data_IF_263420256783
#
_entry.id   IF_263420256783
#
_cell.length_a   1.000
_cell.length_b   1.000
_cell.length_c   1.000
_cell.angle_alpha   90.00
_cell.angle_beta   90.00
_cell.angle_gamma   90.00
#
_symmetry.space_group_name_H-M   'P 1'
#
loop_
_entity.id
_entity.type
_entity.pdbx_description
1 polymer ?
#
# COMPACT_ATOMS: atom_id res chain seq x y z
N UNK A 1 -17.41 -11.70 7.25
CA UNK A 1 -16.05 -11.52 6.85
C UNK A 1 -15.72 -10.62 5.75
N UNK A 2 -16.26 -9.65 6.21
CA UNK A 2 -16.21 -8.63 4.57
C UNK A 2 -14.75 -7.92 5.59
N UNK A 3 -13.50 -8.44 5.38
CA UNK A 3 -12.18 -7.59 5.90
C UNK A 3 -11.92 -6.63 4.63
N UNK A 4 -12.38 -5.34 4.79
CA UNK A 4 -12.29 -4.12 3.79
C UNK A 4 -9.81 -4.11 3.78
N UNK A 5 -9.80 -4.77 3.22
CA UNK A 5 -8.23 -4.49 3.03
C UNK A 5 -7.91 -3.12 2.34
N UNK A 6 -7.57 -1.97 2.99
CA UNK A 6 -7.37 -0.70 2.29
C UNK A 6 -6.18 -0.58 1.02
N UNK A 7 -6.52 0.67 0.36
CA UNK A 7 -5.82 0.93 -0.20
C UNK A 7 -4.77 2.29 -0.01
N UNK A 8 -3.63 2.29 -0.27
CA UNK A 8 -2.76 1.17 -1.79
C UNK A 8 -1.91 -0.39 -1.05
N UNK A 9 -2.19 0.10 0.03
CA UNK A 9 -0.98 -1.20 0.76
C UNK A 9 -1.89 -2.52 0.20
N UNK A 10 -3.12 -2.87 -0.36
CA UNK A 10 -3.88 -4.32 -0.28
C UNK A 10 -2.90 -4.03 -1.88
N UNK A 11 -2.85 -3.44 -3.24
CA UNK A 11 -2.40 -3.87 -4.19
C UNK A 11 -1.04 -3.33 -4.24
N UNK A 12 0.11 -3.12 -3.64
CA UNK A 12 1.49 -3.54 -3.57
C UNK A 12 1.57 -4.49 -3.16
N UNK A 13 1.04 -5.28 -1.79
CA UNK A 13 1.33 -6.45 -1.30
C UNK A 13 0.32 -7.80 -2.39
N UNK A 14 -0.54 -7.17 -3.14
CA UNK A 14 -0.74 -8.21 -4.22
C UNK A 14 0.36 -7.89 -5.33
N UNK A 15 1.01 -7.13 -5.76
CA UNK A 15 1.70 -7.20 -6.96
C UNK A 15 3.28 -7.98 -6.14
N UNK A 16 3.49 -7.41 -5.08
CA UNK A 16 4.97 -7.87 -5.03
C UNK A 16 4.89 -9.06 -4.17
N UNK A 17 4.17 -9.40 -3.32
CA UNK A 17 3.80 -10.87 -2.01
C UNK A 17 4.50 -10.45 -0.93
N UNK A 18 3.18 -10.87 0.09
CA UNK A 18 3.86 -10.78 1.51
C UNK A 18 4.76 -11.38 2.04
N UNK A 19 5.18 -12.25 1.48
CA UNK A 19 6.12 -12.88 2.61
C UNK A 19 7.30 -12.12 1.64
N UNK A 20 7.84 -11.39 0.14
CA UNK A 20 8.99 -11.21 -0.10
C UNK A 20 9.18 -9.96 0.67
N UNK A 21 7.91 -8.62 0.96
CA UNK A 21 7.43 -7.83 1.79
C UNK A 21 8.30 -7.68 2.91
N UNK A 22 8.06 -8.85 3.65
CA UNK A 22 8.38 -9.11 5.30
C UNK A 22 9.90 -9.51 5.46
N UNK A 23 10.28 -10.58 4.01
CA UNK A 23 12.01 -10.49 3.90
C UNK A 23 13.16 -9.80 3.37
N UNK A 24 12.42 -8.26 2.94
CA UNK A 24 13.12 -7.55 2.25
C UNK A 24 13.33 -5.93 3.43
N UNK A 25 11.53 -6.02 4.35
CA UNK A 25 11.66 -5.13 5.31
C UNK A 25 12.16 -5.47 6.53
N UNK A 26 12.49 -6.51 6.73
CA UNK A 26 12.66 -7.67 8.05
C UNK A 26 11.82 -7.48 8.51
N UNK A 27 10.39 -7.07 8.34
CA UNK A 27 9.19 -6.94 9.38
C UNK A 27 9.12 -8.19 9.35
N UNK A 28 8.20 -8.90 10.75
CA UNK A 28 7.36 -9.91 10.15
C UNK A 28 5.88 -9.82 9.70
N UNK A 29 5.32 -11.25 8.87
CA UNK A 29 4.31 -11.23 7.92
C UNK A 29 3.27 -10.66 8.51
N UNK A 30 2.74 -11.01 9.61
CA UNK A 30 1.74 -10.55 10.53
C UNK A 30 1.26 -8.82 10.22
N UNK A 31 2.88 -7.87 10.99
CA UNK A 31 2.70 -6.83 10.27
C UNK A 31 2.83 -5.93 9.17
N UNK A 32 3.14 -6.66 8.21
CA UNK A 32 2.90 -6.60 6.68
C UNK A 32 1.90 -6.72 6.24
N UNK A 33 0.67 -7.65 7.05
CA UNK A 33 -0.73 -7.77 6.94
C UNK A 33 -1.76 -6.93 7.23
N UNK A 34 -1.05 -6.53 8.61
CA UNK A 34 -2.29 -4.92 8.70
C UNK A 34 -1.84 -3.43 8.56
N UNK A 35 -0.55 -3.43 7.14
CA UNK A 35 -0.67 -2.32 7.00
C UNK A 35 -1.90 -1.94 6.26
N UNK A 36 -3.04 -3.29 5.86
CA UNK A 36 -4.21 -3.26 5.05
C UNK A 36 -5.09 -2.91 6.15
N UNK A 37 -4.96 -2.80 7.02
CA UNK A 37 -5.70 -2.78 8.00
C UNK A 37 -6.71 -1.03 8.15
N UNK A 38 -7.49 -0.72 8.64
CA UNK A 38 -7.84 0.50 9.07
C UNK A 38 -7.03 0.68 10.79
N UNK A 39 -7.14 2.00 11.07
CA UNK A 39 -6.04 2.59 11.87
C UNK A 39 -6.89 2.14 13.38
N UNK A 40 -7.98 1.82 13.38
CA UNK A 40 -9.01 1.86 14.26
C UNK A 40 -8.88 -0.18 14.72
N UNK A 41 -8.58 -0.70 13.47
CA UNK A 41 -7.86 -2.36 14.27
C UNK A 41 -6.73 -2.40 14.28
N UNK A 42 -5.68 -1.24 14.45
CA UNK A 42 -4.62 -1.11 14.90
C UNK A 42 -3.72 -1.20 13.51
N UNK A 43 -4.17 -1.03 12.13
CA UNK A 43 -3.32 -1.08 10.44
C UNK A 43 -2.97 0.83 10.81
N UNK A 44 -2.00 0.41 9.53
CA UNK A 44 -2.10 2.23 8.99
C UNK A 44 -2.45 2.88 8.12
N UNK A 45 -4.03 2.46 8.30
CA UNK A 45 -4.86 2.70 7.36
C UNK A 45 -4.71 2.63 5.38
N UNK A 46 -3.75 1.42 5.55
CA UNK A 46 -4.00 1.49 4.11
C UNK A 46 -2.54 1.77 3.37
N UNK A 47 -1.74 2.54 4.67
CA UNK A 47 -0.89 3.26 3.82
C UNK A 47 0.78 2.28 4.44
N UNK A 48 1.41 2.03 3.82
CA UNK A 48 2.88 1.66 3.43
C UNK A 48 3.36 2.46 4.19
N UNK A 49 4.78 1.92 5.47
CA UNK A 49 5.10 2.99 6.34
C UNK A 49 6.21 3.64 5.35
N UNK A 50 6.32 4.69 5.18
CA UNK A 50 7.39 5.92 4.35
C UNK A 50 8.68 5.07 4.18
N UNK A 51 9.50 4.72 5.62
CA UNK A 51 10.75 3.92 5.80
C UNK A 51 10.87 2.64 5.35
N UNK A 52 9.68 2.05 4.77
CA UNK A 52 9.82 0.57 3.81
C UNK A 52 9.72 1.06 2.57
N UNK A 53 9.44 2.20 1.89
CA UNK A 53 8.62 2.18 0.65
C UNK A 53 10.31 1.94 -0.06
N UNK A 54 11.15 2.43 -0.10
CA UNK A 54 12.44 2.39 -0.59
C UNK A 54 12.80 1.01 -1.01
N UNK A 55 12.87 0.50 0.04
CA UNK A 55 13.60 -0.83 0.03
C UNK A 55 12.41 -1.86 -1.12
N UNK A 56 11.22 -1.58 -0.93
CA UNK A 56 9.98 -2.15 -2.16
C UNK A 56 10.44 -1.61 -3.52
N UNK A 57 10.64 -0.55 -3.52
CA UNK A 57 10.55 0.14 -4.75
C UNK A 57 12.19 -0.87 -5.44
N UNK A 58 13.49 -0.69 -4.75
CA UNK A 58 14.63 -1.39 -5.20
C UNK A 58 13.99 -2.55 -5.55
N UNK A 59 13.41 -3.40 -4.67
CA UNK A 59 12.96 -4.70 -4.97
C UNK A 59 12.07 -4.86 -6.29
N UNK A 60 10.78 -4.16 -6.20
CA UNK A 60 10.59 -4.20 -7.80
C UNK A 60 10.91 -3.73 -9.15
N UNK A 61 12.25 -2.81 -8.59
CA UNK A 61 13.06 -2.54 -9.67
C UNK A 61 13.83 -3.98 -10.17
N UNK A 62 14.61 -4.32 -9.63
CA UNK A 62 15.17 -5.64 -9.61
C UNK A 62 14.76 -6.79 -9.79
N UNK A 63 12.99 -7.04 -9.98
CA UNK A 63 12.44 -7.98 -9.91
C UNK A 63 11.61 -8.20 -11.12
N UNK A 64 11.67 -6.66 -12.20
CA UNK A 64 10.74 -6.51 -13.50
C UNK A 64 9.49 -6.26 -13.09
N UNK A 65 9.16 -5.78 -11.59
CA UNK A 65 7.91 -5.80 -11.15
C UNK A 65 7.84 -4.32 -11.38
N UNK A 66 6.15 -3.79 -12.16
CA UNK A 66 5.31 -2.77 -12.37
C UNK A 66 5.47 -1.58 -10.99
N UNK A 67 5.58 -1.35 -10.29
CA UNK A 67 5.67 -0.30 -9.29
C UNK A 67 6.48 0.61 -9.08
N UNK A 68 5.34 1.78 -8.94
CA UNK A 68 6.06 3.36 -9.60
C UNK A 68 5.90 3.71 -7.91
N UNK A 69 6.47 5.04 -7.66
CA UNK A 69 6.40 5.88 -6.41
C UNK A 69 5.14 6.25 -6.05
N UNK A 70 4.06 6.54 -7.12
CA UNK A 70 2.41 7.00 -7.27
C UNK A 70 1.87 5.90 -7.00
N UNK A 71 2.17 4.26 -7.05
CA UNK A 71 1.11 3.06 -6.15
C UNK A 71 1.12 3.44 -4.27
N UNK A 72 2.34 4.17 -4.18
CA UNK A 72 2.16 4.34 -2.37
C UNK A 72 1.26 5.17 -1.46
N UNK A 73 0.37 6.41 -3.09
CA UNK A 73 -0.28 7.72 -2.32
C UNK A 73 -1.59 6.91 -2.50
N UNK A 74 -2.53 7.63 -1.88
CA UNK A 74 -3.98 7.28 -2.12
C UNK A 74 -4.45 8.23 -3.39
N UNK A 75 -4.93 7.07 -4.24
CA UNK A 75 -5.40 7.96 -4.87
C UNK A 75 -7.25 8.87 -4.45
N UNK A 76 -6.65 9.97 -4.58
CA UNK A 76 -7.96 10.97 -4.18
C UNK A 76 -9.25 10.49 -5.01
N UNK A 77 -10.64 10.15 -4.47
CA UNK A 77 -11.11 10.06 -6.09
C UNK A 77 -11.74 11.68 -6.34
N UNK A 78 -11.72 11.68 -7.59
CA UNK A 78 -11.65 12.86 -8.07
C UNK A 78 -13.24 13.16 -7.75
N UNK A 79 -13.32 14.43 -7.12
CA UNK A 79 -14.91 14.69 -6.91
C UNK A 79 -14.81 14.95 -8.39
N UNK A 80 -16.29 14.65 -8.71
CA UNK A 80 -16.61 14.74 -10.12
C UNK A 80 -16.43 16.71 -9.57
N UNK A 81 -16.42 17.85 -10.59
CA UNK A 81 -16.59 19.44 -9.69
C UNK A 81 -17.56 19.14 -10.43
N UNK A 82 -18.91 19.50 -9.19
CA UNK A 82 -20.06 19.76 -9.33
C UNK A 82 -19.78 21.48 -9.79
N UNK A 83 -19.76 22.00 -10.76
CA UNK A 83 -20.55 23.76 -11.10
C UNK A 83 -19.48 24.42 -10.91
N UNK A 84 -18.85 24.56 -12.02
CA UNK A 84 -18.79 26.22 -12.27
C UNK A 84 -20.48 26.92 -12.47
N UNK A 85 -21.24 27.10 -10.99
CA UNK A 85 -22.14 27.81 -11.36
C UNK A 85 -21.82 29.77 -10.91
N UNK A 86 -22.46 30.18 -11.81
CA UNK A 86 -22.67 32.14 -11.89
C UNK A 86 -21.29 32.31 -12.49
#
# INVERSE_FOLDING_TARGET
>A
MSETHLEPAKSIIAKVGIENIAKITGKHVSRVYRWMYSKERGGTGGLIPQGEQPVILEYAEANGIDLTHRDFFPVRPTVPSSEQAA
#
